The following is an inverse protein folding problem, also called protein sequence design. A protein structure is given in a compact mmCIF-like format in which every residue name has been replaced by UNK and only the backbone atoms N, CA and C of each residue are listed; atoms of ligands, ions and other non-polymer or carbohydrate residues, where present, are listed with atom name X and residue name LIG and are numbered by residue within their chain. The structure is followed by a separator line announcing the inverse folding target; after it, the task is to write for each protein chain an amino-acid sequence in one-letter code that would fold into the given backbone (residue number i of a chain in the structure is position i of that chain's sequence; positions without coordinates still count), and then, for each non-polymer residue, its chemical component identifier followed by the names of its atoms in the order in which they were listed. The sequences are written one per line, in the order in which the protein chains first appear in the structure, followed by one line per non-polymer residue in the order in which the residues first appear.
data_IF_394594911706
#
_entry.id   IF_394594911706
#
_cell.length_a   1.000
_cell.length_b   1.000
_cell.length_c   1.000
_cell.angle_alpha   90.00
_cell.angle_beta   90.00
_cell.angle_gamma   90.00
#
_symmetry.space_group_name_H-M   'P 1'
#
loop_
_entity.id
_entity.type
_entity.pdbx_description
1 polymer ?
#
# COMPACT_ATOMS: atom_id res chain seq x y z
N UNK A 1 7.94 18.70 -83.24
CA UNK A 1 9.37 17.80 -83.57
C UNK A 1 9.40 16.29 -83.61
N UNK A 2 9.49 15.65 -84.29
CA UNK A 2 9.43 14.03 -83.61
C UNK A 2 10.80 13.67 -83.66
N UNK A 3 11.58 13.34 -82.29
CA UNK A 3 13.11 13.41 -82.65
C UNK A 3 13.37 11.31 -82.65
N UNK A 4 13.83 11.21 -83.94
CA UNK A 4 13.82 9.55 -84.23
C UNK A 4 14.83 8.83 -83.32
N UNK A 5 15.47 9.29 -82.46
CA UNK A 5 16.82 8.82 -81.65
C UNK A 5 16.51 9.39 -80.45
N UNK A 6 15.54 10.09 -80.24
CA UNK A 6 15.53 10.32 -78.67
C UNK A 6 13.95 10.07 -78.70
N UNK A 7 13.29 9.47 -78.23
CA UNK A 7 11.52 9.35 -77.61
C UNK A 7 11.26 9.67 -76.32
N UNK A 8 11.17 11.24 -76.38
CA UNK A 8 11.09 11.87 -74.55
C UNK A 8 9.64 11.50 -74.35
N UNK A 9 8.81 10.97 -75.14
CA UNK A 9 7.37 10.62 -74.55
C UNK A 9 7.47 8.97 -73.81
N UNK A 10 8.52 8.00 -74.29
CA UNK A 10 8.94 7.10 -73.58
C UNK A 10 9.94 6.86 -72.34
N UNK A 11 11.02 8.18 -72.41
CA UNK A 11 11.45 8.32 -70.86
C UNK A 11 10.40 8.94 -70.17
N UNK A 12 9.50 9.76 -70.43
CA UNK A 12 8.55 10.77 -69.35
C UNK A 12 7.58 9.84 -68.91
N UNK A 13 7.25 8.62 -69.90
CA UNK A 13 6.58 7.41 -69.32
C UNK A 13 6.77 6.61 -68.41
N UNK A 14 8.20 6.32 -68.86
CA UNK A 14 9.04 5.49 -67.96
C UNK A 14 9.49 6.02 -66.54
N UNK A 15 9.64 7.20 -66.49
CA UNK A 15 9.61 7.85 -64.88
C UNK A 15 8.00 7.96 -64.06
N UNK A 16 6.98 8.10 -64.90
CA UNK A 16 5.99 7.75 -64.01
C UNK A 16 5.89 6.76 -63.73
N UNK A 17 5.97 5.30 -64.76
CA UNK A 17 5.83 4.04 -64.45
C UNK A 17 6.37 3.78 -63.03
N UNK A 18 8.05 3.99 -62.46
CA UNK A 18 8.95 3.60 -61.76
C UNK A 18 8.59 4.49 -60.99
N UNK A 19 8.07 5.96 -60.40
CA UNK A 19 7.18 6.35 -59.55
C UNK A 19 5.79 5.56 -59.18
N UNK A 20 5.31 5.07 -59.93
CA UNK A 20 4.01 4.29 -59.69
C UNK A 20 4.54 3.08 -58.76
N UNK A 21 5.37 2.62 -59.53
CA UNK A 21 5.77 1.05 -58.60
C UNK A 21 6.45 1.34 -57.44
N UNK A 22 7.19 2.45 -57.24
CA UNK A 22 8.06 3.11 -56.35
C UNK A 22 6.56 2.89 -55.51
N UNK A 23 5.56 3.67 -55.37
CA UNK A 23 4.77 4.19 -54.32
C UNK A 23 3.76 2.99 -54.06
N UNK A 24 3.67 1.81 -54.92
CA UNK A 24 3.12 0.45 -54.92
C UNK A 24 3.97 -0.47 -53.90
N UNK A 25 5.17 -0.34 -53.65
CA UNK A 25 5.99 -1.24 -52.91
C UNK A 25 6.11 -0.31 -51.86
N UNK A 26 6.03 0.94 -51.24
CA UNK A 26 5.77 1.68 -50.34
C UNK A 26 4.15 1.06 -49.58
N UNK A 27 3.59 1.28 -50.29
CA UNK A 27 2.33 1.08 -49.66
C UNK A 27 1.65 -0.13 -49.88
N UNK A 28 2.71 -1.40 -49.86
CA UNK A 28 2.36 -2.74 -49.77
C UNK A 28 3.43 -2.95 -48.24
N UNK A 29 4.92 -1.96 -48.28
CA UNK A 29 5.43 -2.11 -46.97
C UNK A 29 4.58 -1.76 -45.57
N UNK A 30 4.09 -0.24 -46.05
CA UNK A 30 3.03 0.31 -44.87
C UNK A 30 2.35 -0.97 -44.35
N UNK A 31 1.26 -1.64 -45.02
CA UNK A 31 -0.22 -2.07 -45.02
C UNK A 31 0.70 -3.83 -44.04
N UNK A 32 2.21 -4.18 -45.25
CA UNK A 32 2.26 -5.27 -44.29
C UNK A 32 2.98 -5.68 -42.99
N UNK A 33 3.39 -4.28 -42.56
CA UNK A 33 3.46 -4.19 -41.37
C UNK A 33 2.60 -3.24 -40.17
N UNK A 34 1.82 -2.31 -40.89
CA UNK A 34 0.71 -2.09 -40.32
C UNK A 34 1.29 -0.67 -39.98
N UNK A 35 2.38 -0.14 -39.67
CA UNK A 35 3.15 1.48 -39.46
C UNK A 35 3.82 1.99 -40.91
N UNK A 36 2.76 3.19 -40.51
CA UNK A 36 3.57 4.72 -41.54
C UNK A 36 5.16 4.80 -41.60
N UNK A 37 5.25 4.86 -40.18
CA UNK A 37 7.20 5.48 -40.09
C UNK A 37 7.52 3.75 -40.15
N UNK A 38 8.44 3.50 -41.24
CA UNK A 38 9.53 1.83 -41.13
C UNK A 38 10.56 2.00 -40.34
N UNK A 39 10.94 3.85 -41.20
CA UNK A 39 12.78 3.70 -41.16
C UNK A 39 12.60 5.11 -40.83
N UNK A 40 14.32 5.65 -40.74
CA UNK A 40 14.59 6.51 -40.22
C UNK A 40 14.04 7.71 -42.00
N UNK A 41 14.12 7.15 -42.75
CA UNK A 41 14.08 7.71 -44.29
C UNK A 41 12.62 8.48 -44.30
N UNK A 42 12.00 7.80 -43.73
CA UNK A 42 10.41 7.99 -43.79
C UNK A 42 9.80 9.57 -42.91
N UNK A 43 10.52 8.99 -41.48
CA UNK A 43 10.14 10.23 -40.64
C UNK A 43 11.23 10.27 -39.69
N UNK A 44 12.28 10.77 -39.40
CA UNK A 44 13.45 10.83 -38.57
C UNK A 44 12.49 11.05 -36.98
N UNK A 45 12.12 12.42 -37.23
CA UNK A 45 11.63 12.86 -35.70
C UNK A 45 10.26 12.27 -35.30
N UNK A 46 9.41 11.74 -36.03
CA UNK A 46 8.39 10.71 -35.74
C UNK A 46 8.82 9.32 -35.37
N UNK A 47 9.67 8.91 -35.98
CA UNK A 47 10.42 7.59 -35.08
C UNK A 47 11.26 7.71 -33.81
N UNK A 48 12.25 9.24 -33.84
CA UNK A 48 12.30 9.18 -32.32
C UNK A 48 11.44 9.11 -31.44
N UNK A 49 10.61 10.41 -31.65
CA UNK A 49 9.29 10.28 -30.20
C UNK A 49 8.53 9.27 -30.66
N UNK A 50 8.36 8.12 -31.29
CA UNK A 50 7.63 7.02 -31.06
C UNK A 50 9.07 6.01 -30.68
N UNK A 51 9.89 6.30 -30.81
CA UNK A 51 11.25 5.25 -29.73
C UNK A 51 11.03 5.75 -28.21
N UNK A 52 11.10 6.93 -28.16
CA UNK A 52 10.46 7.65 -26.90
C UNK A 52 9.19 7.30 -26.04
N UNK A 53 7.71 7.10 -26.95
CA UNK A 53 7.28 6.71 -26.28
C UNK A 53 6.61 5.24 -25.77
N UNK A 54 7.32 3.98 -26.70
CA UNK A 54 7.62 2.57 -26.87
C UNK A 54 8.73 2.30 -25.19
N UNK A 55 9.35 3.32 -25.27
CA UNK A 55 10.21 3.43 -23.82
C UNK A 55 9.72 3.63 -22.63
N UNK A 56 8.86 4.64 -22.98
CA UNK A 56 7.35 5.10 -22.05
C UNK A 56 6.55 4.08 -21.58
N UNK A 57 5.96 3.30 -22.46
CA UNK A 57 4.90 2.44 -22.58
C UNK A 57 5.31 0.80 -21.99
N UNK A 58 7.11 0.53 -21.78
CA UNK A 58 7.29 -0.09 -21.39
C UNK A 58 7.57 -0.43 -19.66
N UNK A 59 7.79 1.10 -19.68
CA UNK A 59 8.44 1.62 -18.43
C UNK A 59 7.13 2.14 -17.51
N UNK A 60 6.09 2.30 -17.87
CA UNK A 60 4.71 2.32 -17.52
C UNK A 60 4.42 0.69 -17.20
N UNK A 61 4.69 -0.03 -18.17
CA UNK A 61 4.05 -2.08 -17.94
C UNK A 61 4.42 -2.22 -17.14
N UNK A 62 6.04 -1.68 -16.19
CA UNK A 62 6.55 -2.15 -15.35
C UNK A 62 6.00 -1.86 -14.01
N UNK A 63 6.00 -0.87 -13.89
CA UNK A 63 5.46 0.32 -13.12
C UNK A 63 3.80 -0.04 -12.62
N UNK A 64 3.19 -0.45 -13.63
CA UNK A 64 2.30 -1.30 -12.98
C UNK A 64 2.31 -2.63 -12.87
N UNK A 65 3.30 -3.47 -12.98
CA UNK A 65 2.97 -4.74 -12.56
C UNK A 65 3.72 -4.89 -11.07
N UNK A 66 4.88 -4.13 -10.59
CA UNK A 66 5.38 -3.39 -9.52
C UNK A 66 4.45 -3.25 -8.33
N UNK A 67 3.68 -1.73 -8.93
CA UNK A 67 2.30 -1.60 -8.12
C UNK A 67 1.40 -2.66 -7.80
N UNK A 68 1.14 -3.65 -8.59
CA UNK A 68 0.06 -5.01 -8.53
C UNK A 68 0.94 -5.98 -7.10
N UNK A 69 2.41 -5.84 -7.15
CA UNK A 69 3.35 -6.85 -6.48
C UNK A 69 2.93 -6.27 -4.96
N UNK A 70 3.18 -4.50 -4.94
CA UNK A 70 3.12 -3.80 -3.74
C UNK A 70 1.95 -4.67 -3.30
N UNK A 71 0.62 -3.63 -4.12
CA UNK A 71 -0.75 -4.42 -3.64
C UNK A 71 -0.85 -5.90 -2.96
N UNK A 72 -0.27 -6.74 -3.62
CA UNK A 72 -0.63 -7.73 -3.04
C UNK A 72 0.13 -8.04 -1.86
N UNK A 73 1.16 -7.44 -1.43
CA UNK A 73 2.07 -7.52 -0.06
C UNK A 73 0.61 -6.94 0.57
N UNK A 74 0.40 -5.88 0.54
CA UNK A 74 -0.55 -4.84 1.36
C UNK A 74 -1.68 -5.69 1.68
N UNK A 75 -2.05 -6.62 0.47
CA UNK A 75 -3.34 -7.39 0.86
C UNK A 75 -2.87 -9.19 1.75
N UNK A 76 -1.98 -9.27 1.68
CA UNK A 76 -2.13 -10.31 2.47
C UNK A 76 -1.32 -9.69 3.89
N UNK A 77 -0.58 -8.74 3.92
CA UNK A 77 -0.58 -8.32 5.50
C UNK A 77 -1.94 -7.57 6.40
N UNK A 78 -2.87 -6.90 5.30
CA UNK A 78 -4.18 -6.83 6.03
C UNK A 78 -4.81 -8.45 6.66
N UNK A 79 -4.93 -9.55 5.56
CA UNK A 79 -5.29 -10.54 6.27
C UNK A 79 -5.10 -11.12 7.50
N UNK A 80 -3.70 -10.94 7.32
CA UNK A 80 -3.12 -11.52 8.73
C UNK A 80 -3.32 -10.37 10.14
N UNK A 81 -3.40 -9.44 9.55
CA UNK A 81 -4.01 -8.36 10.88
C UNK A 81 -5.35 -8.37 11.24
N UNK A 82 -6.28 -8.98 10.54
CA UNK A 82 -7.27 -9.11 10.68
C UNK A 82 -7.48 -10.56 11.29
N UNK A 83 -6.60 -11.78 11.03
CA UNK A 83 -6.73 -12.49 12.27
C UNK A 83 -6.04 -12.36 13.58
N UNK A 84 -5.09 -11.33 13.51
CA UNK A 84 -4.62 -10.98 15.03
C UNK A 84 -5.25 -10.09 15.50
N UNK A 85 -6.58 -9.39 15.03
CA UNK A 85 -7.72 -8.57 15.22
C UNK A 85 -8.57 -9.38 15.93
N UNK A 86 -9.12 -10.52 15.40
CA UNK A 86 -10.00 -11.52 15.83
C UNK A 86 -9.54 -12.52 16.82
N UNK A 87 -8.11 -12.82 16.85
CA UNK A 87 -7.49 -13.08 18.47
C UNK A 87 -7.99 -12.64 19.64
N UNK A 88 -7.21 -10.72 19.30
CA UNK A 88 -7.04 -9.82 20.51
C UNK A 88 -8.21 -9.69 20.99
N UNK A 89 -9.56 -9.79 19.96
CA UNK A 89 -10.77 -9.31 20.32
C UNK A 89 -11.35 -10.82 21.35
N UNK A 90 -11.19 -11.98 20.83
CA UNK A 90 -11.29 -13.09 21.79
C UNK A 90 -11.02 -13.13 22.96
N UNK A 91 -9.44 -12.99 23.18
CA UNK A 91 -8.42 -12.55 24.72
C UNK A 91 -9.21 -11.72 25.04
N UNK A 92 -9.50 -10.20 24.85
CA UNK A 92 -10.67 -9.47 25.62
C UNK A 92 -11.88 -9.83 26.09
N UNK A 93 -12.55 -10.39 25.30
CA UNK A 93 -13.76 -11.17 25.54
C UNK A 93 -13.42 -12.19 27.12
N UNK A 94 -12.31 -13.24 26.79
CA UNK A 94 -11.83 -13.93 27.79
C UNK A 94 -11.29 -13.10 29.59
N UNK A 95 -10.97 -11.83 28.91
CA UNK A 95 -10.08 -11.45 30.31
C UNK A 95 -11.73 -10.71 30.92
N UNK A 96 -12.39 -10.43 30.09
CA UNK A 96 -13.96 -9.42 30.94
C UNK A 96 -14.52 -10.63 31.11
N UNK A 97 -14.46 -12.11 31.44
CA UNK A 97 -14.70 -13.24 32.02
C UNK A 97 -14.44 -13.80 32.92
N UNK A 98 -12.47 -13.51 32.89
CA UNK A 98 -12.13 -13.84 33.90
C UNK A 98 -12.23 -12.80 35.28
N UNK A 99 -12.42 -11.57 34.78
CA UNK A 99 -12.41 -10.28 35.40
C UNK A 99 -13.97 -10.54 36.33
N UNK A 100 -14.87 -11.51 35.77
CA UNK A 100 -16.15 -11.39 36.68
C UNK A 100 -15.65 -11.95 38.18
N UNK A 101 -16.32 -11.66 39.04
CA UNK A 101 -16.48 -11.96 40.41
C UNK A 101 -16.94 -13.21 40.96
N UNK A 102 -18.01 -14.19 39.78
CA UNK A 102 -18.63 -15.11 39.95
C UNK A 102 -17.34 -16.20 39.78
N UNK A 103 -16.55 -16.10 39.10
CA UNK A 103 -15.56 -17.17 38.31
C UNK A 103 -14.85 -17.56 39.80
N UNK A 104 -14.37 -18.37 39.95
CA UNK A 104 -13.23 -19.64 41.43
C UNK A 104 -11.87 -19.28 40.42
N UNK A 105 -11.23 -19.80 41.23
CA UNK A 105 -9.60 -19.45 40.83
C UNK A 105 -9.53 -21.34 39.88
N UNK A 106 -10.41 -21.91 39.94
CA UNK A 106 -10.30 -22.99 38.84
C UNK A 106 -10.73 -23.06 37.45
N UNK A 107 -11.77 -21.93 37.28
CA UNK A 107 -12.48 -21.34 35.93
C UNK A 107 -11.28 -20.82 35.55
N UNK A 108 -10.99 -19.25 36.07
CA UNK A 108 -9.92 -18.70 35.63
C UNK A 108 -8.35 -19.03 35.38
N UNK A 109 -8.15 -20.24 35.87
CA UNK A 109 -6.93 -20.94 35.30
C UNK A 109 -7.47 -22.05 34.54
N UNK A 110 -8.69 -22.49 33.84
CA UNK A 110 -9.22 -22.79 32.61
C UNK A 110 -9.05 -21.93 31.29
N UNK A 111 -10.19 -20.48 32.26
CA UNK A 111 -9.36 -19.80 30.93
C UNK A 111 -7.83 -19.00 30.20
N UNK A 112 -6.56 -19.27 31.75
CA UNK A 112 -5.74 -18.75 31.51
C UNK A 112 -4.96 -19.61 30.46
N UNK A 113 -5.49 -21.33 30.37
CA UNK A 113 -5.06 -22.03 29.26
C UNK A 113 -5.37 -21.56 28.45
N UNK A 114 -7.09 -21.57 27.86
CA UNK A 114 -7.63 -20.69 26.68
C UNK A 114 -6.11 -19.61 26.10
N UNK A 115 -6.15 -18.75 27.18
CA UNK A 115 -4.87 -17.25 27.34
C UNK A 115 -4.10 -17.32 25.98
N UNK A 116 -3.11 -18.93 26.71
CA UNK A 116 -1.47 -18.79 26.47
C UNK A 116 -1.88 -19.98 24.98
N UNK A 117 -3.02 -20.19 24.61
CA UNK A 117 -3.02 -21.09 23.50
C UNK A 117 -2.85 -19.94 22.44
N UNK A 118 -3.62 -18.82 22.51
CA UNK A 118 -4.17 -17.70 22.03
C UNK A 118 -3.01 -16.68 21.55
N UNK A 119 -2.11 -16.52 22.46
CA UNK A 119 -1.02 -15.78 22.50
C UNK A 119 -0.04 -16.30 21.29
N UNK A 120 0.03 -17.62 21.76
CA UNK A 120 1.13 -18.32 20.62
C UNK A 120 0.42 -18.52 19.39
N UNK A 121 -0.97 -18.58 19.11
CA UNK A 121 -1.54 -18.80 17.73
C UNK A 121 -1.16 -16.81 17.20
N UNK A 122 -1.20 -16.04 17.95
CA UNK A 122 -0.83 -14.46 17.86
C UNK A 122 0.83 -14.20 17.47
N UNK A 123 1.40 -15.33 18.23
CA UNK A 123 2.70 -15.06 17.38
C UNK A 123 3.06 -16.24 16.71
N UNK A 124 2.42 -17.01 16.11
CA UNK A 124 2.22 -17.86 15.02
C UNK A 124 1.91 -16.90 13.65
N UNK A 125 1.14 -16.10 13.78
CA UNK A 125 0.53 -15.43 12.81
C UNK A 125 1.24 -14.42 12.46
N UNK A 126 2.16 -13.90 13.20
CA UNK A 126 3.14 -12.75 13.09
C UNK A 126 4.39 -13.69 12.38
N UNK A 127 4.92 -14.61 12.57
CA UNK A 127 6.11 -15.60 12.18
C UNK A 127 5.85 -16.16 10.79
N UNK A 128 5.07 -16.14 10.89
CA UNK A 128 4.32 -17.35 9.53
C UNK A 128 4.04 -16.84 8.49
N UNK A 129 3.43 -15.48 8.14
CA UNK A 129 2.65 -14.63 7.32
C UNK A 129 3.73 -14.05 6.30
N UNK A 130 4.56 -14.73 5.53
CA UNK A 130 5.33 -14.49 4.54
C UNK A 130 4.97 -14.11 3.14
N UNK A 131 5.81 -13.26 2.51
CA UNK A 131 5.05 -13.21 1.31
C UNK A 131 6.59 -13.33 -0.10
N UNK A 132 6.76 -14.02 -0.54
CA UNK A 132 8.10 -13.98 -1.64
C UNK A 132 9.38 -14.90 -0.41
N UNK A 133 9.03 -15.17 0.43
CA UNK A 133 9.91 -15.87 1.43
C UNK A 133 10.51 -14.69 2.34
N UNK A 134 9.40 -13.72 2.60
CA UNK A 134 10.00 -12.32 3.27
C UNK A 134 9.27 -12.43 4.43
N UNK A 135 9.54 -12.16 5.54
CA UNK A 135 8.22 -12.41 6.81
C UNK A 135 7.77 -10.90 6.66
N UNK A 136 6.74 -10.89 7.01
CA UNK A 136 5.74 -9.71 6.50
C UNK A 136 5.84 -9.32 8.65
N UNK A 137 5.57 -9.40 9.70
CA UNK A 137 5.81 -9.33 11.05
C UNK A 137 6.54 -9.51 11.59
N UNK A 138 7.55 -10.21 11.42
CA UNK A 138 8.85 -10.03 13.02
C UNK A 138 9.53 -9.39 12.94
N UNK A 139 9.45 -8.06 12.42
CA UNK A 139 10.52 -7.00 12.35
C UNK A 139 11.32 -7.18 11.56
N UNK A 140 11.38 -7.53 10.32
CA UNK A 140 12.49 -8.02 9.86
C UNK A 140 12.22 -7.06 8.28
N UNK A 141 11.25 -7.17 7.96
CA UNK A 141 10.31 -6.11 6.78
C UNK A 141 10.74 -4.63 6.99
N UNK A 142 10.90 -4.33 7.86
CA UNK A 142 10.91 -2.94 8.03
C UNK A 142 10.25 -1.89 6.88
N UNK A 143 10.52 -0.87 6.39
CA UNK A 143 10.39 -0.60 5.38
C UNK A 143 10.97 -0.85 3.55
N UNK A 144 10.12 -0.82 3.10
CA UNK A 144 10.01 -1.41 1.24
C UNK A 144 9.76 -0.24 0.47
N UNK A 145 10.44 0.09 -0.57
CA UNK A 145 10.33 1.03 -1.56
C UNK A 145 9.33 0.13 -2.80
N UNK A 146 8.42 0.22 -3.67
CA UNK A 146 7.91 -0.24 -4.62
C UNK A 146 8.54 1.07 -5.40
N UNK A 147 8.78 0.61 -6.64
CA UNK A 147 9.13 1.24 -8.07
C UNK A 147 7.82 1.62 -8.99
N UNK A 148 7.16 2.53 -8.80
CA UNK A 148 5.76 2.97 -9.26
C UNK A 148 5.67 4.06 -10.52
N UNK A 149 6.26 4.34 -10.66
CA UNK A 149 6.62 5.31 -12.05
C UNK A 149 7.84 5.16 -12.79
N UNK A 150 7.38 5.86 -14.31
CA UNK A 150 8.20 5.48 -15.06
C UNK A 150 9.60 6.50 -15.06
N UNK A 151 10.06 7.49 -14.05
CA UNK A 151 10.56 8.43 -13.59
C UNK A 151 11.15 8.24 -12.22
N UNK A 152 11.18 6.79 -11.71
CA UNK A 152 11.74 6.44 -10.34
C UNK A 152 10.58 6.72 -9.26
N UNK A 153 9.52 7.19 -9.44
CA UNK A 153 8.44 7.54 -8.45
C UNK A 153 8.27 6.27 -7.31
N UNK A 154 8.22 6.32 -6.39
CA UNK A 154 7.83 5.27 -5.48
C UNK A 154 7.15 5.60 -4.68
N UNK A 155 6.58 4.27 -4.28
CA UNK A 155 5.65 4.24 -2.47
C UNK A 155 6.67 3.51 -1.42
N UNK A 156 6.64 3.66 -0.69
CA UNK A 156 6.97 2.99 0.56
C UNK A 156 5.91 2.08 1.32
N UNK A 157 5.85 1.17 1.92
CA UNK A 157 5.14 0.40 2.87
C UNK A 157 5.82 -0.02 4.05
N UNK A 158 5.59 0.17 5.10
CA UNK A 158 6.64 -0.21 6.25
C UNK A 158 5.57 -0.83 7.24
N UNK A 159 6.38 -2.06 7.65
CA UNK A 159 5.44 -2.85 8.38
C UNK A 159 6.34 -3.08 9.28
N UNK A 160 5.60 -3.16 10.51
CA UNK A 160 6.36 -3.41 11.96
C UNK A 160 6.33 -4.53 12.21
N UNK A 161 6.91 -5.25 13.66
CA UNK A 161 6.62 -6.13 14.44
C UNK A 161 5.07 -6.61 15.06
N UNK A 162 5.01 -7.69 15.30
CA UNK A 162 3.67 -8.09 15.58
C UNK A 162 3.63 -8.82 16.79
N UNK A 163 4.91 -9.51 17.04
CA UNK A 163 4.58 -10.38 18.25
C UNK A 163 4.35 -10.13 19.31
N UNK A 164 3.96 -10.76 20.50
CA UNK A 164 3.54 -10.23 21.81
C UNK A 164 4.27 -9.87 22.33
N UNK A 165 5.92 -10.05 22.52
CA UNK A 165 6.80 -9.59 23.30
C UNK A 165 7.18 -8.31 22.77
N UNK A 166 6.80 -7.08 22.15
CA UNK A 166 7.19 -6.01 21.81
C UNK A 166 6.19 -4.75 22.91
N UNK A 167 7.29 -4.09 22.96
CA UNK A 167 6.78 -2.93 23.97
C UNK A 167 5.15 -1.89 23.54
N UNK A 168 5.35 -1.81 21.89
CA UNK A 168 4.55 -1.19 21.23
C UNK A 168 2.91 -1.79 21.74
N UNK A 169 2.95 -3.24 21.79
CA UNK A 169 1.74 -3.81 22.23
C UNK A 169 1.91 -3.99 23.28
N UNK A 170 2.34 -3.28 24.40
CA UNK A 170 2.10 -3.08 25.88
C UNK A 170 1.99 -1.54 26.54
N UNK A 171 2.89 -1.88 27.72
CA UNK A 171 2.78 -0.58 28.69
C UNK A 171 3.69 -0.66 29.88
N UNK A 172 3.48 0.55 30.31
CA UNK A 172 4.33 0.74 31.75
C UNK A 172 2.78 0.34 32.65
N UNK A 173 3.77 -0.52 33.61
CA UNK A 173 2.41 -1.11 34.76
C UNK A 173 2.97 -0.47 36.04
N UNK A 174 2.35 0.23 36.79
CA UNK A 174 2.83 0.90 38.24
C UNK A 174 1.62 0.21 39.42
N UNK A 175 2.18 0.08 39.93
CA UNK A 175 1.70 -0.44 41.10
C UNK A 175 1.59 0.32 42.77
N UNK A 176 0.91 0.48 43.46
CA UNK A 176 0.59 1.72 44.71
C UNK A 176 0.46 0.39 46.13
N UNK A 177 0.79 0.43 47.23
CA UNK A 177 0.90 0.18 48.11
C UNK A 177 -0.63 -0.76 48.60
N UNK A 178 -0.69 -1.81 49.29
CA UNK A 178 -1.88 -2.23 49.65
C UNK A 178 -2.38 -1.65 50.66
N UNK A 179 -4.05 -1.17 50.71
CA UNK A 179 -4.58 -0.72 51.45
C UNK A 179 -5.64 -1.14 52.15
N UNK A 180 -5.96 -0.86 53.41
CA UNK A 180 -6.76 -1.65 54.39
C UNK A 180 -8.41 -1.19 53.39
N UNK A 181 -9.15 -2.73 53.70
CA UNK A 181 -10.65 -2.73 53.41
C UNK A 181 -11.68 -1.36 53.68
N UNK A 182 -11.00 -0.69 54.90
CA UNK A 182 -11.79 0.08 55.77
C UNK A 182 -11.29 1.80 54.77
N UNK A 183 -10.29 1.70 53.97
CA UNK A 183 -9.15 2.58 53.34
C UNK A 183 -10.57 3.89 52.39
N UNK A 184 -10.72 4.52 52.66
CA UNK A 184 -11.54 5.80 51.57
C UNK A 184 -10.64 7.21 51.32
N UNK A 185 -11.02 7.54 50.24
CA UNK A 185 -10.66 9.22 50.07
C UNK A 185 -10.73 9.87 50.85
N UNK A 186 -9.75 10.73 51.49
CA UNK A 186 -9.68 12.11 52.31
C UNK A 186 -9.44 13.26 51.39
N UNK A 187 -9.23 14.54 52.56
CA UNK A 187 -9.02 15.52 51.95
C UNK A 187 -7.46 15.73 51.83
N UNK A 188 -6.74 14.77 52.12
CA UNK A 188 -5.17 14.73 51.71
C UNK A 188 -5.18 13.13 51.01
N UNK A 189 -5.69 13.23 50.41
CA UNK A 189 -5.20 12.00 49.17
C UNK A 189 -6.28 12.14 48.21
N UNK A 190 -6.82 13.33 47.82
CA UNK A 190 -7.36 13.67 46.52
C UNK A 190 -7.55 14.02 45.45
N UNK A 191 -5.89 14.12 45.22
CA UNK A 191 -5.72 14.87 44.21
C UNK A 191 -4.40 13.35 42.94
N UNK A 192 -4.78 13.64 42.14
CA UNK A 192 -3.67 12.91 40.89
C UNK A 192 -3.76 13.12 39.86
N UNK A 193 -2.25 13.74 39.36
CA UNK A 193 -1.86 14.43 38.39
C UNK A 193 -1.23 12.55 37.65
N UNK A 194 -1.48 13.22 36.10
CA UNK A 194 -0.72 12.17 35.04
C UNK A 194 0.61 13.54 34.29
N UNK A 195 1.31 12.91 34.08
CA UNK A 195 2.42 13.57 33.48
C UNK A 195 3.04 13.15 32.17
N UNK A 196 3.01 12.88 30.64
CA UNK A 196 3.19 12.11 30.07
C UNK A 196 3.07 12.78 28.79
N UNK A 197 4.56 12.42 27.93
CA UNK A 197 4.64 12.76 26.44
C UNK A 197 3.99 12.28 25.18
N UNK A 198 3.35 12.71 24.85
CA UNK A 198 2.53 12.09 23.55
C UNK A 198 2.97 12.01 22.75
N UNK A 199 2.71 11.30 21.66
CA UNK A 199 3.09 10.97 20.07
C UNK A 199 3.99 11.86 19.14
N UNK A 200 3.76 13.15 19.73
CA UNK A 200 4.69 14.14 19.25
C UNK A 200 5.23 14.86 20.11
N UNK A 201 5.85 14.61 21.34
CA UNK A 201 6.68 14.49 22.10
C UNK A 201 6.43 15.75 22.83
N UNK A 202 5.08 16.29 22.83
CA UNK A 202 4.29 17.76 23.46
C UNK A 202 3.86 17.00 24.88
N UNK A 203 4.77 17.53 26.33
CA UNK A 203 4.61 17.07 27.43
C UNK A 203 2.72 17.82 27.45
N UNK A 204 1.86 16.17 28.32
CA UNK A 204 0.72 16.95 28.67
C UNK A 204 0.43 16.08 30.33
N UNK A 205 -0.43 17.30 30.73
CA UNK A 205 -0.23 17.34 32.33
C UNK A 205 -1.82 17.39 32.67
N UNK A 206 -2.87 16.02 33.00
CA UNK A 206 -3.72 15.65 33.38
C UNK A 206 -3.83 15.73 34.87
N UNK A 207 -4.85 16.59 35.38
CA UNK A 207 -5.42 16.06 36.50
C UNK A 207 -7.08 15.79 37.17
N UNK A 208 -6.52 14.75 38.03
CA UNK A 208 -8.23 14.33 38.51
C UNK A 208 -8.44 14.86 40.21
N UNK A 209 -9.30 15.12 40.46
CA UNK A 209 -9.94 15.23 41.80
C UNK A 209 -10.96 14.19 41.97
N UNK A 210 -10.00 13.36 43.21
CA UNK A 210 -10.95 12.36 43.21
C UNK A 210 -12.50 12.61 44.51
N UNK A 211 -13.03 11.86 44.63
CA UNK A 211 -14.52 12.08 45.44
C UNK A 211 -14.12 11.55 46.93
N UNK A 212 -14.46 12.49 47.84
CA UNK A 212 -14.59 12.78 48.93
C UNK A 212 -14.90 11.42 49.51
N UNK A 213 -14.58 10.34 50.96
CA UNK A 213 -15.23 8.97 51.06
C UNK A 213 -15.53 7.78 50.16
N UNK A 214 -14.61 7.96 48.91
CA UNK A 214 -14.77 6.76 47.94
C UNK A 214 -13.87 5.79 47.81
N UNK A 215 -13.97 4.63 48.10
CA UNK A 215 -13.22 3.24 48.28
C UNK A 215 -12.27 3.10 47.13
N UNK A 216 -11.30 2.57 47.23
CA UNK A 216 -10.12 2.05 46.03
C UNK A 216 -10.72 1.56 44.91
N UNK A 217 -11.85 0.49 44.92
CA UNK A 217 -12.34 0.81 43.81
C UNK A 217 -13.03 1.07 42.85
N UNK A 218 -13.87 2.00 43.27
CA UNK A 218 -14.12 3.33 43.05
C UNK A 218 -13.55 4.49 42.51
N UNK A 219 -12.21 4.89 43.40
CA UNK A 219 -11.16 5.45 42.99
C UNK A 219 -10.48 4.99 41.14
N UNK A 220 -10.07 3.94 40.86
CA UNK A 220 -10.13 3.00 40.06
C UNK A 220 -11.24 3.06 39.03
N UNK A 221 -12.33 2.87 39.09
CA UNK A 221 -13.80 2.68 38.24
C UNK A 221 -14.05 4.58 37.61
N UNK A 222 -13.92 5.30 38.90
CA UNK A 222 -13.55 7.02 38.24
C UNK A 222 -12.45 7.57 37.50
N UNK A 223 -11.01 6.70 37.84
CA UNK A 223 -10.04 7.39 37.04
C UNK A 223 -10.52 7.33 35.42
N UNK A 224 -10.71 5.44 35.31
CA UNK A 224 -11.43 4.69 33.98
C UNK A 224 -12.54 5.90 33.13
N UNK A 225 -13.07 6.30 33.92
CA UNK A 225 -14.28 6.97 33.76
C UNK A 225 -13.98 8.90 33.01
N UNK A 226 -12.95 8.93 33.44
CA UNK A 226 -12.13 10.46 32.91
C UNK A 226 -11.51 10.63 32.46
N UNK A 227 -10.58 9.88 32.17
CA UNK A 227 -9.56 9.77 30.75
C UNK A 227 -9.11 8.19 30.13
N UNK A 228 -8.59 8.46 29.26
CA UNK A 228 -8.32 6.93 28.44
C UNK A 228 -6.71 6.58 28.71
N UNK A 229 -5.94 7.76 28.77
CA UNK A 229 -4.76 7.49 28.59
C UNK A 229 -3.78 5.91 29.91
N UNK A 230 -4.33 6.32 30.66
CA UNK A 230 -3.93 5.34 31.70
C UNK A 230 -5.26 4.54 32.22
N UNK A 231 -4.99 2.88 32.25
CA UNK A 231 -6.49 2.32 32.70
C UNK A 231 -5.96 2.21 34.21
N UNK A 232 -6.63 1.99 35.20
CA UNK A 232 -6.97 1.84 36.85
C UNK A 232 -7.28 0.21 36.98
N UNK A 233 -6.63 -0.19 38.17
CA UNK A 233 -7.58 -1.31 38.24
C UNK A 233 -6.78 -1.97 39.95
N UNK A 234 -7.52 -2.65 40.34
CA UNK A 234 -7.36 -2.94 41.77
C UNK A 234 -7.09 -4.35 41.54
N UNK A 235 -5.90 -4.64 42.28
CA UNK A 235 -5.79 -5.99 43.09
C UNK A 235 -6.54 -7.04 43.99
N UNK A 236 -6.10 -8.46 44.13
CA UNK A 236 -6.86 -8.93 45.16
C UNK A 236 -6.61 -8.84 46.76
N UNK A 237 -4.95 -7.90 46.55
CA UNK A 237 -4.42 -7.51 48.21
C UNK A 237 -5.10 -6.04 48.18
N UNK A 238 -6.08 -5.58 47.09
CA UNK A 238 -6.76 -3.80 47.65
C UNK A 238 -5.39 -2.74 47.54
N UNK A 239 -4.24 -3.26 46.12
CA UNK A 239 -3.22 -2.21 45.59
C UNK A 239 -4.50 -1.58 44.86
N UNK A 240 -3.92 -0.20 44.28
CA UNK A 240 -4.04 0.20 42.85
C UNK A 240 -2.93 0.27 41.64
N UNK A 241 -3.40 -0.27 40.95
CA UNK A 241 -2.51 -0.40 39.74
C UNK A 241 -2.73 0.23 38.52
N UNK A 242 -2.20 0.52 38.15
CA UNK A 242 -1.95 1.68 36.52
C UNK A 242 -1.33 1.03 35.56
N UNK A 243 -2.31 0.86 34.09
CA UNK A 243 -1.25 0.38 32.97
C UNK A 243 -1.40 1.73 31.96
N UNK A 244 -0.39 2.20 31.36
CA UNK A 244 -0.34 3.13 30.50
C UNK A 244 0.12 2.61 29.39
N UNK A 245 -0.37 2.22 28.18
CA UNK A 245 -0.15 2.40 26.70
C UNK A 245 1.40 3.03 26.17
N UNK A 246 2.02 2.50 25.95
CA UNK A 246 3.20 2.76 24.97
C UNK A 246 2.49 3.72 24.10
N UNK A 247 1.63 3.31 23.10
CA UNK A 247 1.11 4.28 22.43
C UNK A 247 0.90 4.99 22.25
N UNK A 248 0.30 5.60 23.25
CA UNK A 248 -0.35 6.52 24.29
C UNK A 248 1.18 7.62 25.08
N UNK A 249 1.91 7.10 25.43
CA UNK A 249 2.86 7.40 26.20
C UNK A 249 3.94 6.76 26.00
N UNK A 250 4.83 6.86 25.00
CA UNK A 250 5.94 6.14 24.59
C UNK A 250 7.21 6.18 25.87
N UNK A 251 6.93 7.47 26.37
CA UNK A 251 8.15 7.35 27.64
C UNK A 251 7.82 7.04 28.84
N UNK A 252 6.42 6.48 28.96
CA UNK A 252 5.73 5.93 30.43
C UNK A 252 5.02 7.30 30.68
N UNK A 253 4.69 7.09 31.70
CA UNK A 253 4.06 8.29 32.84
C UNK A 253 4.20 9.01 34.09
N UNK A 254 3.99 9.94 34.62
CA UNK A 254 5.01 10.20 35.84
C UNK A 254 3.67 10.98 36.33
N UNK A 255 3.29 9.78 37.52
CA UNK A 255 1.98 9.91 38.82
C UNK A 255 2.58 10.78 39.79
N UNK A 256 1.96 11.99 39.72
CA UNK A 256 1.79 12.55 41.16
C UNK A 256 1.16 12.93 41.63
N UNK A 257 0.83 13.66 42.87
CA UNK A 257 -0.10 13.91 43.65
C UNK A 257 -0.68 13.09 44.78
N UNK A 258 -1.62 14.03 46.04
CA UNK A 258 -1.31 13.59 46.90
C UNK A 258 -1.88 11.75 47.48
N UNK A 259 -2.53 11.01 46.30
CA UNK A 259 -2.90 10.10 46.60
C UNK A 259 -1.43 8.90 46.02
N UNK A 260 -1.28 9.36 45.42
CA UNK A 260 0.37 8.79 44.87
C UNK A 260 1.70 8.68 46.01
N UNK A 261 1.26 9.82 46.54
CA UNK A 261 2.23 10.16 47.78
C UNK A 261 1.96 8.74 49.01
N UNK A 262 1.01 8.91 49.11
CA UNK A 262 0.07 8.31 49.95
C UNK A 262 0.19 6.51 49.92
N UNK A 263 0.12 6.35 48.83
CA UNK A 263 -0.32 4.56 48.49
C UNK A 263 1.11 4.32 48.08
N UNK A 264 2.54 4.88 47.71
CA UNK A 264 3.47 4.76 47.41
C UNK A 264 4.26 4.13 46.22
N UNK A 265 3.05 4.96 45.04
CA UNK A 265 3.28 4.59 43.78
C UNK A 265 4.78 4.32 43.23
N UNK A 266 5.15 3.13 42.84
CA UNK A 266 6.24 2.94 41.85
C UNK A 266 5.94 2.30 40.70
N UNK A 267 6.84 2.52 40.00
CA UNK A 267 6.95 1.82 38.07
C UNK A 267 7.28 -0.27 38.47
N UNK A 268 5.86 -0.51 38.03
CA UNK A 268 6.54 -2.30 38.34
C UNK A 268 6.88 -2.53 36.91
N UNK A 269 6.79 -2.10 36.07
CA UNK A 269 8.15 -2.28 34.64
C UNK A 269 6.93 -2.55 33.69
N UNK A 270 7.40 -2.66 32.58
CA UNK A 270 6.88 -2.60 31.18
C UNK A 270 6.44 -4.41 31.05
N UNK A 271 4.99 -4.14 30.87
CA UNK A 271 4.07 -5.59 30.52
C UNK A 271 3.60 -5.41 29.26
N UNK A 272 3.79 -6.24 28.56
CA UNK A 272 3.46 -6.44 27.29
C UNK A 272 2.57 -7.82 26.97
N UNK A 273 1.98 -8.32 25.78
CA UNK A 273 1.22 -9.17 25.78
C UNK A 273 1.55 -10.67 26.05
N UNK A 274 2.86 -10.85 26.05
CA UNK A 274 3.57 -12.32 26.73
C UNK A 274 3.24 -12.30 27.95
N UNK A 275 3.14 -11.18 29.10
CA UNK A 275 3.19 -11.24 30.03
C UNK A 275 1.91 -11.16 30.97
N UNK A 276 0.54 -11.56 30.01
CA UNK A 276 -0.79 -11.47 30.48
C UNK A 276 -1.46 -12.39 31.51
N UNK A 277 -2.14 -12.54 32.55
CA UNK A 277 -2.28 -13.06 33.48
C UNK A 277 -3.44 -13.21 33.77
N UNK A 278 -4.62 -14.00 33.51
CA UNK A 278 -6.22 -13.52 34.19
C UNK A 278 -6.29 -14.72 35.21
N UNK A 279 -5.43 -15.42 35.90
CA UNK A 279 -5.47 -16.41 36.60
C UNK A 279 -6.10 -15.71 38.13
N UNK A 280 -5.88 -14.02 38.37
CA UNK A 280 -6.67 -13.55 39.40
C UNK A 280 -7.20 -12.49 38.98
N UNK A 281 -8.08 -11.56 39.93
CA UNK A 281 -8.74 -10.39 39.14
C UNK A 281 -8.48 -9.11 38.75
N UNK A 282 -7.29 -9.35 39.35
CA UNK A 282 -6.63 -7.94 39.53
C UNK A 282 -5.26 -8.27 37.60
N UNK A 283 -4.99 -9.14 37.71
CA UNK A 283 -4.62 -9.47 36.52
C UNK A 283 -5.23 -9.56 35.46
N UNK A 284 -6.69 -10.01 35.49
CA UNK A 284 -7.36 -10.41 34.22
C UNK A 284 -8.31 -8.45 33.82
N UNK A 285 -8.07 -7.35 34.92
CA UNK A 285 -8.55 -6.45 34.44
C UNK A 285 -7.13 -5.20 33.91
N UNK A 286 -5.57 -5.86 34.56
CA UNK A 286 -4.87 -5.24 33.51
C UNK A 286 -4.50 -6.12 32.57
N UNK A 287 -4.85 -7.00 32.32
CA UNK A 287 -4.53 -8.00 30.93
C UNK A 287 -5.33 -7.26 30.00
N UNK A 288 -6.73 -6.53 30.19
CA UNK A 288 -7.63 -6.08 29.46
C UNK A 288 -6.82 -4.84 29.07
N UNK A 289 -5.97 -4.20 29.72
CA UNK A 289 -5.08 -2.85 29.31
C UNK A 289 -4.47 -2.74 28.82
N UNK A 290 -3.26 -4.05 28.49
CA UNK A 290 -2.73 -4.65 27.61
C UNK A 290 -3.51 -4.72 26.44
N UNK A 291 -4.43 -6.18 26.08
CA UNK A 291 -4.92 -6.65 25.32
C UNK A 291 -5.69 -5.24 24.24
N UNK A 292 -6.62 -3.98 25.44
CA UNK A 292 -6.65 -2.58 24.44
C UNK A 292 -5.68 -2.16 23.59
N UNK A 293 -4.65 -1.99 24.41
CA UNK A 293 -3.44 -1.47 23.75
C UNK A 293 -2.86 -1.80 22.66
N UNK A 294 -2.80 -3.51 22.58
CA UNK A 294 -2.43 -4.36 21.32
C UNK A 294 -3.45 -4.11 20.32
N UNK A 295 -4.60 -4.39 20.60
CA UNK A 295 -5.95 -3.67 19.86
C UNK A 295 -5.84 -2.54 18.89
N UNK A 296 -5.48 -1.17 19.56
CA UNK A 296 -4.91 0.06 19.18
C UNK A 296 -3.73 -0.38 18.23
N UNK A 297 -2.82 -0.79 18.81
CA UNK A 297 -1.58 -0.80 18.08
C UNK A 297 -2.02 -1.93 16.13
N UNK A 298 -2.70 -2.57 16.18
CA UNK A 298 -2.95 -3.52 14.85
C UNK A 298 -3.86 -2.33 14.02
N UNK A 299 -4.69 -2.28 14.57
CA UNK A 299 -5.86 -1.17 14.23
C UNK A 299 -4.96 0.29 13.87
N UNK A 300 -4.46 0.74 14.69
CA UNK A 300 -3.25 1.45 13.55
C UNK A 300 -2.45 1.26 12.36
N UNK A 301 -2.10 0.02 12.51
CA UNK A 301 -1.31 -0.53 11.73
C UNK A 301 -2.17 -0.89 10.01
N UNK A 302 -3.55 -1.63 10.39
CA UNK A 302 -5.27 -1.24 9.89
C UNK A 302 -4.65 -0.33 8.66
N UNK A 303 -5.02 0.54 9.49
CA UNK A 303 -5.65 2.42 8.79
C UNK A 303 -3.96 2.25 7.84
N UNK A 304 -2.90 2.29 8.52
CA UNK A 304 -1.65 2.86 7.64
C UNK A 304 -2.16 1.97 6.14
N UNK A 305 -2.21 0.63 6.36
CA UNK A 305 -2.09 -0.56 5.00
C UNK A 305 -3.23 0.16 3.79
N UNK A 306 -4.41 0.08 4.93
CA UNK A 306 -5.77 0.42 4.21
C UNK A 306 -5.15 1.78 3.63
N UNK A 307 -4.62 3.21 3.84
CA UNK A 307 -3.92 4.66 3.37
C UNK A 307 -3.47 3.77 1.75
N UNK A 308 -1.94 2.90 2.49
CA UNK A 308 -0.97 2.59 1.54
C UNK A 308 -2.01 1.42 0.32
N UNK A 309 -2.90 1.02 0.31
CA UNK A 309 -3.70 0.52 -0.60
C UNK A 309 -4.86 0.94 -1.49
N UNK A 310 -5.16 2.18 -0.87
CA UNK A 310 -5.94 3.18 -1.85
C UNK A 310 -5.37 4.30 -2.56
N UNK A 311 -3.58 4.43 -1.90
CA UNK A 311 -3.07 4.93 -2.51
C UNK A 311 -2.60 4.66 -3.85
N UNK A 312 -2.32 3.66 -3.85
CA UNK A 312 -1.65 2.28 -5.38
C UNK A 312 -2.71 2.36 -5.77
N UNK A 313 -3.65 1.91 -5.55
CA UNK A 313 -4.96 1.44 -6.33
C UNK A 313 -5.19 2.99 -6.99
N UNK A 314 -5.27 3.94 -6.73
CA UNK A 314 -5.51 5.63 -7.17
C UNK A 314 -4.22 5.84 -8.38
N UNK A 315 -2.86 5.12 -8.07
CA UNK A 315 -1.87 4.92 -8.78
C UNK A 315 -1.88 4.46 -9.73
N UNK A 316 -2.05 3.18 -9.99
CA UNK A 316 -2.67 2.00 -10.57
C UNK A 316 -3.55 2.61 -12.38
N UNK A 317 -4.83 3.17 -11.42
CA UNK A 317 -6.31 3.57 -12.41
C UNK A 317 -5.19 5.12 -13.02
N UNK A 318 -4.10 6.30 -13.03
CA UNK A 318 -3.66 6.94 -13.28
C UNK A 318 -2.79 5.98 -14.13
N UNK A 319 -1.53 5.21 -13.97
CA UNK A 319 -0.76 5.09 -14.36
C UNK A 319 -1.42 4.40 -16.16
N UNK A 320 -2.83 3.21 -15.47
CA UNK A 320 -3.08 2.74 -16.96
C UNK A 320 -3.73 3.68 -17.85
N UNK A 321 -4.42 4.92 -17.29
CA UNK A 321 -5.05 5.90 -18.30
C UNK A 321 -3.68 7.31 -18.51
N UNK A 322 -2.42 7.28 -18.42
CA UNK A 322 -1.08 7.45 -18.59
C UNK A 322 -0.81 6.64 -19.97
N UNK A 323 -0.52 5.28 -19.79
CA UNK A 323 -0.39 4.11 -20.60
C UNK A 323 -1.38 4.16 -21.67
N UNK A 324 -2.42 4.07 -21.64
CA UNK A 324 -3.62 4.26 -22.76
C UNK A 324 -3.37 5.29 -23.33
N UNK A 325 -3.43 6.80 -22.85
CA UNK A 325 -2.78 8.11 -23.87
C UNK A 325 -1.41 7.59 -24.48
N UNK A 326 -0.25 7.53 -23.86
CA UNK A 326 1.07 7.44 -24.41
C UNK A 326 0.91 6.43 -25.97
N UNK A 327 -0.02 5.19 -25.32
CA UNK A 327 0.01 4.15 -26.58
C UNK A 327 -1.10 4.50 -27.86
N UNK A 328 -1.97 5.62 -27.58
CA UNK A 328 -2.91 6.08 -28.16
C UNK A 328 -2.47 6.71 -29.08
N UNK A 329 -1.00 7.85 -28.69
CA UNK A 329 -0.56 8.83 -29.41
C UNK A 329 0.69 8.34 -29.74
N UNK A 330 1.17 7.28 -29.34
CA UNK A 330 2.20 6.42 -30.39
C UNK A 330 1.79 5.75 -31.74
N UNK A 331 0.18 5.07 -31.74
CA UNK A 331 -0.25 4.74 -32.49
C UNK A 331 -0.14 6.01 -33.82
N UNK A 332 -1.31 7.29 -33.39
CA UNK A 332 -1.01 8.47 -34.31
C UNK A 332 -0.30 8.68 -35.00
N UNK A 333 0.64 8.38 -34.54
CA UNK A 333 2.60 9.09 -35.01
C UNK A 333 2.70 8.21 -35.96
N UNK A 334 2.73 6.59 -35.18
CA UNK A 334 3.57 5.39 -36.35
C UNK A 334 2.28 4.67 -36.73
N UNK A 335 1.06 4.05 -36.70
CA UNK A 335 0.34 3.42 -37.56
C UNK A 335 -0.17 4.21 -38.76
N UNK A 336 -0.45 3.04 -39.55
CA UNK A 336 -1.13 3.14 -40.73
C UNK A 336 -2.53 3.42 -40.85
N UNK A 337 -2.91 4.52 -41.59
CA UNK A 337 -4.51 3.97 -41.91
C UNK A 337 -4.81 3.10 -42.75
N UNK A 338 -5.17 2.09 -42.53
CA UNK A 338 -4.99 0.62 -43.69
C UNK A 338 -6.16 0.99 -44.48
N UNK A 339 -7.32 1.84 -44.92
CA UNK A 339 -8.35 2.12 -46.23
C UNK A 339 -8.02 3.38 -46.55
N UNK A 340 -7.64 4.01 -45.74
CA UNK A 340 -6.11 5.19 -46.82
C UNK A 340 -5.12 4.36 -47.74
N UNK A 341 -4.45 3.59 -47.32
CA UNK A 341 -3.09 3.18 -47.93
C UNK A 341 -3.61 1.71 -48.70
N UNK A 342 -5.14 1.35 -48.38
CA UNK A 342 -5.15 -0.04 -49.49
C UNK A 342 -5.72 1.32 -50.81
N UNK A 343 -6.35 2.35 -50.58
CA UNK A 343 -6.76 2.87 -51.45
C UNK A 343 -5.30 3.19 -52.54
N UNK A 344 -4.52 3.58 -51.69
CA UNK A 344 -3.42 4.09 -52.75
C UNK A 344 -2.87 3.11 -53.16
N UNK A 345 -2.34 2.16 -52.62
CA UNK A 345 -1.76 0.61 -52.97
C UNK A 345 -2.90 0.33 -54.41
N UNK A 346 -3.85 0.28 -54.26
CA UNK A 346 -4.58 0.39 -55.36
C UNK A 346 -4.76 1.62 -56.99
N UNK A 347 -4.79 2.52 -56.22
CA UNK A 347 -4.71 3.75 -57.12
C UNK A 347 -3.47 3.22 -58.10
N UNK A 348 -1.80 3.17 -57.22
CA UNK A 348 -0.69 3.13 -57.79
C UNK A 348 -0.60 1.93 -58.70
N UNK A 349 -1.33 1.00 -58.67
CA UNK A 349 -1.15 -0.31 -59.38
C UNK A 349 -2.32 0.06 -60.85
N UNK A 350 -3.38 0.31 -60.42
CA UNK A 350 -3.77 1.33 -61.91
C UNK A 350 -2.94 1.66 -62.56
N UNK A 351 -2.38 2.74 -62.29
CA UNK A 351 -1.18 3.61 -62.42
C UNK A 351 0.04 3.23 -63.36
N UNK A 352 0.61 2.11 -62.38
CA UNK A 352 1.10 1.04 -63.48
C UNK A 352 0.87 0.26 -63.83
N UNK A 353 -0.25 -0.30 -64.05
CA UNK A 353 -0.61 -0.57 -65.47
C UNK A 353 -1.06 0.12 -66.97
N UNK A 354 -1.74 1.26 -66.43
CA UNK A 354 -2.01 2.12 -67.50
C UNK A 354 -0.67 2.76 -67.96
N UNK A 355 0.47 3.06 -67.37
CA UNK A 355 1.72 3.52 -67.76
C UNK A 355 2.20 2.77 -68.13
N UNK A 356 2.04 1.49 -68.45
CA UNK A 356 2.93 0.20 -68.88
C UNK A 356 1.99 0.03 -70.54
N UNK A 357 0.92 0.26 -70.59
CA UNK A 357 0.20 0.55 -71.89
C UNK A 357 0.79 1.36 -72.32
N UNK A 358 0.71 3.15 -71.92
CA UNK A 358 0.84 3.71 -72.41
C UNK A 358 3.17 4.01 -72.93
N UNK A 359 3.33 3.10 -72.13
CA UNK A 359 5.01 2.70 -72.35
C UNK A 359 4.91 2.11 -73.76
N UNK A 360 4.14 0.99 -74.17
CA UNK A 360 4.03 0.10 -75.31
C UNK A 360 3.76 1.03 -75.86
N UNK A 361 2.76 1.76 -76.00
CA UNK A 361 2.08 2.54 -77.26
C UNK A 361 3.38 4.08 -77.88
N UNK A 362 4.11 4.45 -76.81
CA UNK A 362 4.98 5.02 -76.76
C UNK A 362 5.99 4.61 -77.64
N UNK A 363 6.79 3.93 -77.64
CA UNK A 363 7.55 2.81 -78.35
C UNK A 363 7.30 2.60 -79.62
N UNK A 364 5.89 2.38 -79.82
CA UNK A 364 5.64 1.99 -81.12
C UNK A 364 5.81 3.21 -82.16
N UNK A 365 5.79 4.26 -81.81
CA UNK A 365 5.40 5.82 -82.20
C UNK A 365 6.54 6.13 -83.25
N UNK A 366 7.89 6.07 -82.80
CA UNK A 366 9.01 6.36 -83.79
C UNK A 366 9.25 5.10 -85.18
N UNK A 367 8.67 3.79 -84.88
CA UNK A 367 8.02 2.98 -86.27
C UNK A 367 7.56 3.34 -87.11
N UNK A 368 6.17 3.42 -86.60
CA UNK A 368 4.91 3.96 -87.19
C UNK A 368 5.55 5.12 -87.67
N UNK A 369 6.62 6.19 -87.42
CA UNK A 369 6.43 7.31 -88.30
C UNK A 369 7.47 6.91 -89.28
N UNK A 370 8.57 6.04 -89.17
CA UNK A 370 9.63 5.64 -90.11
C UNK A 370 8.48 4.74 -91.44
N UNK A 371 7.32 4.01 -91.14
CA UNK A 371 6.71 3.44 -91.80
C UNK A 371 5.70 4.21 -92.89
N UNK A 372 5.57 5.54 -92.12
CA UNK A 372 5.56 6.44 -93.34
C UNK A 372 6.15 7.23 -93.81
N UNK A 373 7.27 7.28 -93.80
CA UNK A 373 8.48 8.26 -94.95
C UNK A 373 9.30 6.73 -95.61
N UNK A 374 8.75 5.37 -95.57
CA UNK A 374 9.07 4.84 -96.59
C UNK A 374 8.32 4.38 -97.67
#
# INVERSE_FOLDING_TARGET
MVSLNTNVTAMMTQRHLSHAAEQNIESQRNLTSGYRINSASDDAAGLQISNTLNVQTRGLDVALRNAHDAYSVAQTAEGALHESSDILQRLRSLGLQAANGSNDSSDRQSIQYEVVALQDELDRVAITTTFADKNLFDGSYGSQSFHIGANANSISLTLRNMRSHIPEMGGQHYVGDAVGKDWRVTKDNQTLKFEYQDSKGQTQTESIGLKLGDRIEQVATYINAQQSIVSASVTENNELQFFASTLNAPEGVTLEGSLTDELDVSAGGLVTMDDIDMSTVGGAQLSIGVIDAAIKYVDSHRSEIGGFQNRVSGTMDNLNTVNRSVTESKGRIRDTDFARESTEMVRSQVLQDATTALLAQAKQRPSSALGLLS
#
